data_IF_270753595248
#
_entry.id   IF_270753595248
#
_cell.length_a   1.000
_cell.length_b   1.000
_cell.length_c   1.000
_cell.angle_alpha   90.00
_cell.angle_beta   90.00
_cell.angle_gamma   90.00
#
_symmetry.space_group_name_H-M   'P 1'
#
loop_
_entity.id
_entity.type
_entity.pdbx_description
1 polymer ?
#
# COMPACT_ATOMS: atom_id res chain seq x y z
N UNK A 1 -56.57 -76.43 54.26
CA UNK A 1 -55.71 -76.91 55.31
C UNK A 1 -55.58 -75.38 56.61
N UNK A 2 -56.24 -76.04 57.70
CA UNK A 2 -56.29 -75.19 58.59
C UNK A 2 -57.53 -73.93 58.73
N UNK A 3 -58.36 -73.81 59.68
CA UNK A 3 -58.94 -74.50 61.14
C UNK A 3 -60.65 -74.17 61.58
N UNK A 4 -61.55 -75.18 62.01
CA UNK A 4 -62.47 -74.65 62.42
C UNK A 4 -62.14 -73.99 63.95
N UNK A 5 -63.29 -72.90 64.72
CA UNK A 5 -63.67 -73.09 66.07
C UNK A 5 -64.90 -73.23 66.05
N UNK A 6 -65.65 -74.05 66.92
CA UNK A 6 -66.81 -74.67 67.34
C UNK A 6 -66.83 -74.56 68.38
N UNK A 7 -68.14 -73.51 68.88
CA UNK A 7 -68.83 -72.70 69.96
C UNK A 7 -70.21 -74.33 69.58
N UNK A 8 -70.67 -74.64 70.87
CA UNK A 8 -72.02 -75.12 71.06
C UNK A 8 -72.51 -74.65 72.29
N UNK A 9 -73.67 -74.82 72.35
CA UNK A 9 -74.64 -75.30 73.49
C UNK A 9 -76.18 -74.36 73.48
N UNK A 10 -76.85 -75.39 72.47
CA UNK A 10 -77.69 -76.41 73.02
C UNK A 10 -78.30 -76.19 74.72
N UNK A 11 -79.67 -75.75 74.65
CA UNK A 11 -80.05 -74.99 75.52
C UNK A 11 -81.39 -76.47 75.83
N UNK A 12 -81.72 -76.62 77.42
CA UNK A 12 -82.03 -78.53 77.83
C UNK A 12 -83.30 -78.14 77.71
N UNK A 13 -84.17 -77.41 77.45
CA UNK A 13 -85.61 -77.09 77.61
C UNK A 13 -87.01 -78.22 77.24
N UNK A 14 -86.25 -78.41 75.60
CA UNK A 14 -87.19 -79.17 75.13
C UNK A 14 -87.53 -81.03 75.47
N UNK A 15 -86.39 -81.32 76.34
CA UNK A 15 -86.60 -82.81 76.73
C UNK A 15 -87.86 -83.18 78.00
N UNK A 16 -87.75 -82.16 78.61
CA UNK A 16 -88.72 -81.64 79.78
C UNK A 16 -89.96 -81.88 79.52
N UNK A 17 -90.44 -81.51 78.50
CA UNK A 17 -91.77 -81.05 77.72
C UNK A 17 -92.72 -82.35 77.26
N UNK A 18 -91.70 -83.50 76.92
CA UNK A 18 -92.21 -84.47 76.14
C UNK A 18 -92.81 -85.68 77.40
N UNK A 19 -92.37 -85.55 78.76
CA UNK A 19 -92.29 -86.68 79.81
C UNK A 19 -93.67 -86.85 80.46
N UNK A 20 -94.66 -85.50 80.27
CA UNK A 20 -95.44 -85.65 81.14
C UNK A 20 -97.10 -85.87 80.27
N UNK A 21 -97.26 -86.75 79.80
CA UNK A 21 -99.05 -86.79 78.91
C UNK A 21 -99.26 -87.85 79.51
N UNK A 22 -100.09 -87.86 80.69
CA UNK A 22 -101.12 -89.63 80.80
C UNK A 22 -102.46 -89.12 79.95
N UNK A 23 -102.67 -90.50 79.37
CA UNK A 23 -104.02 -90.93 78.79
C UNK A 23 -105.07 -90.98 79.31
N UNK A 24 -106.22 -91.04 78.82
CA UNK A 24 -107.66 -91.66 78.76
C UNK A 24 -109.02 -90.68 78.68
N UNK A 25 -109.57 -90.80 77.92
CA UNK A 25 -110.23 -92.10 76.84
C UNK A 25 -112.19 -91.57 76.44
N UNK A 26 -112.55 -92.11 75.01
CA UNK A 26 -113.64 -92.65 74.97
C UNK A 26 -115.01 -91.36 74.66
N UNK A 27 -115.79 -91.78 73.98
CA UNK A 27 -116.32 -92.75 73.24
C UNK A 27 -117.19 -92.42 71.73
N UNK A 28 -116.32 -93.74 70.68
CA UNK A 28 -117.52 -93.52 69.11
C UNK A 28 -119.18 -93.78 69.43
N UNK A 29 -120.07 -93.69 68.67
CA UNK A 29 -120.00 -94.87 67.36
C UNK A 29 -120.40 -94.91 65.93
N UNK A 30 -120.19 -96.00 65.39
CA UNK A 30 -120.90 -96.38 64.33
C UNK A 30 -121.68 -95.09 63.30
N UNK A 31 -121.86 -95.47 61.92
CA UNK A 31 -122.19 -96.49 60.68
C UNK A 31 -123.52 -95.46 59.73
N UNK A 32 -123.25 -95.53 58.80
CA UNK A 32 -124.61 -95.12 57.55
C UNK A 32 -124.85 -93.86 57.15
N UNK A 33 -124.03 -92.98 56.75
CA UNK A 33 -124.58 -92.19 55.26
C UNK A 33 -123.72 -91.77 54.35
N UNK A 34 -123.48 -92.73 53.07
CA UNK A 34 -122.71 -92.67 51.67
C UNK A 34 -123.37 -91.07 51.43
N UNK A 35 -122.43 -90.19 51.35
CA UNK A 35 -122.48 -89.00 50.14
C UNK A 35 -121.58 -88.31 50.62
N UNK A 36 -120.66 -87.80 49.68
CA UNK A 36 -118.81 -87.60 49.46
C UNK A 36 -118.68 -86.15 49.35
N UNK A 37 -117.85 -86.02 50.09
CA UNK A 37 -116.93 -84.39 51.59
C UNK A 37 -116.40 -84.44 50.36
N UNK A 38 -116.07 -83.86 48.74
CA UNK A 38 -115.74 -83.90 47.73
C UNK A 38 -115.42 -82.48 46.94
N UNK A 39 -116.62 -81.84 47.24
CA UNK A 39 -117.49 -80.78 46.62
C UNK A 39 -117.26 -79.07 47.73
N UNK A 40 -116.86 -79.00 48.58
CA UNK A 40 -116.01 -78.17 48.95
C UNK A 40 -114.91 -77.49 49.06
N UNK A 41 -113.97 -77.52 48.48
CA UNK A 41 -112.63 -77.22 48.25
C UNK A 41 -112.31 -76.92 46.90
N UNK A 42 -113.11 -75.27 46.46
CA UNK A 42 -112.55 -75.03 45.18
C UNK A 42 -112.55 -73.15 45.29
N UNK A 43 -110.78 -72.82 45.83
CA UNK A 43 -110.59 -71.56 45.44
C UNK A 43 -111.06 -70.40 46.15
N UNK A 44 -110.67 -70.32 47.62
CA UNK A 44 -110.16 -69.08 47.88
C UNK A 44 -108.22 -69.28 48.45
N UNK A 45 -107.48 -67.89 48.18
CA UNK A 45 -106.13 -68.24 48.07
C UNK A 45 -106.45 -67.84 49.96
N UNK A 46 -105.31 -68.43 50.39
CA UNK A 46 -105.29 -68.62 51.40
C UNK A 46 -103.69 -67.41 52.11
N UNK A 47 -103.83 -67.28 53.25
CA UNK A 47 -103.12 -65.57 53.75
C UNK A 47 -101.47 -65.81 53.60
N UNK A 48 -100.86 -66.79 53.61
CA UNK A 48 -99.55 -67.42 53.05
C UNK A 48 -99.25 -67.11 51.53
N UNK A 49 -100.72 -67.14 50.19
CA UNK A 49 -100.35 -67.33 49.10
C UNK A 49 -100.28 -65.64 48.98
N UNK A 50 -100.95 -65.03 49.67
CA UNK A 50 -101.09 -63.09 49.50
C UNK A 50 -99.42 -63.02 50.00
N UNK A 51 -98.94 -63.40 51.11
CA UNK A 51 -97.77 -62.75 51.53
C UNK A 51 -96.71 -63.36 50.63
N UNK A 52 -96.51 -64.47 50.29
CA UNK A 52 -95.65 -64.49 48.85
C UNK A 52 -95.55 -64.21 47.40
N UNK A 53 -96.90 -63.18 47.03
CA UNK A 53 -96.80 -62.78 45.96
C UNK A 53 -96.53 -60.95 46.13
N UNK A 54 -96.76 -60.68 47.76
CA UNK A 54 -95.95 -59.66 48.34
C UNK A 54 -94.46 -59.52 47.99
N UNK A 55 -93.80 -60.80 48.51
CA UNK A 55 -92.52 -60.84 48.81
C UNK A 55 -91.61 -61.11 47.00
N UNK A 56 -92.45 -61.42 46.39
CA UNK A 56 -92.34 -61.67 45.12
C UNK A 56 -91.84 -60.12 44.09
N UNK A 57 -93.34 -59.24 44.70
CA UNK A 57 -93.53 -58.44 43.54
C UNK A 57 -92.27 -57.30 44.43
N UNK A 58 -92.23 -57.20 46.00
CA UNK A 58 -91.03 -56.52 46.43
C UNK A 58 -89.72 -56.91 45.84
N UNK A 59 -89.47 -58.26 45.27
CA UNK A 59 -88.02 -58.79 45.34
C UNK A 59 -87.80 -58.21 43.69
N UNK A 60 -88.89 -58.44 42.98
CA UNK A 60 -89.04 -57.94 41.57
C UNK A 60 -88.52 -56.20 41.35
N UNK A 61 -89.35 -55.85 42.24
CA UNK A 61 -88.90 -54.01 42.55
C UNK A 61 -87.62 -53.73 42.91
N UNK A 62 -87.24 -54.36 43.60
CA UNK A 62 -85.33 -54.61 44.27
C UNK A 62 -84.76 -54.83 43.30
N UNK A 63 -85.00 -55.67 42.56
CA UNK A 63 -84.47 -56.15 41.25
C UNK A 63 -84.52 -55.67 40.37
N UNK A 64 -85.51 -54.76 40.24
CA UNK A 64 -85.34 -53.31 39.25
C UNK A 64 -84.31 -51.93 39.42
N UNK A 65 -85.02 -51.67 40.91
CA UNK A 65 -84.10 -50.73 41.71
C UNK A 65 -82.00 -51.03 41.51
N UNK A 66 -81.85 -52.47 41.53
CA UNK A 66 -80.32 -52.66 41.55
C UNK A 66 -79.97 -52.38 40.05
N UNK A 67 -81.05 -52.71 39.06
CA UNK A 67 -80.30 -52.24 37.36
C UNK A 67 -80.13 -51.51 37.78
N UNK A 68 -81.25 -50.72 37.77
CA UNK A 68 -81.48 -48.80 37.31
C UNK A 68 -80.10 -47.86 38.29
N UNK A 69 -79.98 -48.71 39.66
CA UNK A 69 -78.54 -48.35 40.47
C UNK A 69 -77.45 -48.88 39.79
N UNK A 70 -77.39 -49.96 38.84
CA UNK A 70 -76.24 -50.51 38.16
C UNK A 70 -76.18 -49.49 36.60
N UNK A 71 -76.82 -49.46 35.78
CA UNK A 71 -77.47 -48.31 35.04
C UNK A 71 -76.52 -47.01 35.44
N UNK A 72 -77.01 -46.33 36.30
CA UNK A 72 -76.94 -45.13 37.16
C UNK A 72 -75.53 -44.96 37.06
N UNK A 73 -74.71 -46.01 37.83
CA UNK A 73 -73.45 -45.92 38.17
C UNK A 73 -72.38 -46.25 37.31
N UNK A 74 -72.48 -47.11 35.56
CA UNK A 74 -71.42 -47.06 34.63
C UNK A 74 -71.75 -45.54 34.11
N UNK A 75 -72.62 -44.94 33.64
CA UNK A 75 -73.24 -43.58 33.55
C UNK A 75 -72.55 -42.65 34.41
N UNK A 76 -72.34 -42.77 35.61
CA UNK A 76 -71.42 -41.95 35.88
C UNK A 76 -70.12 -42.36 36.04
N UNK A 77 -69.82 -43.53 36.05
CA UNK A 77 -68.88 -43.52 35.29
C UNK A 77 -67.96 -43.57 34.19
N UNK A 78 -68.32 -43.45 33.25
CA UNK A 78 -68.31 -42.93 32.05
C UNK A 78 -67.96 -41.44 32.06
N UNK A 79 -68.99 -40.44 32.46
CA UNK A 79 -68.82 -39.07 32.93
C UNK A 79 -67.36 -38.44 33.99
N UNK A 80 -67.02 -39.40 34.57
CA UNK A 80 -65.91 -39.02 35.65
C UNK A 80 -64.97 -39.51 34.57
N UNK A 81 -64.49 -40.76 33.71
CA UNK A 81 -63.33 -40.66 32.61
C UNK A 81 -63.54 -39.67 31.31
N UNK A 82 -64.98 -39.00 31.00
CA UNK A 82 -64.80 -38.15 29.83
C UNK A 82 -64.28 -36.76 30.57
N UNK A 83 -64.44 -36.33 31.85
CA UNK A 83 -64.22 -35.08 32.66
C UNK A 83 -62.49 -34.92 32.97
N UNK A 84 -61.94 -36.37 33.01
CA UNK A 84 -60.77 -36.60 33.16
C UNK A 84 -59.89 -36.98 32.05
N UNK A 85 -60.21 -36.74 30.82
CA UNK A 85 -59.65 -36.88 29.76
C UNK A 85 -59.57 -35.05 29.40
N UNK A 86 -60.88 -34.79 29.24
CA UNK A 86 -61.09 -33.41 29.07
C UNK A 86 -60.04 -32.54 29.99
N UNK A 87 -59.65 -32.46 31.61
CA UNK A 87 -58.73 -32.09 32.32
C UNK A 87 -57.91 -32.48 31.83
N UNK A 88 -57.38 -33.46 31.60
CA UNK A 88 -55.97 -33.57 31.00
C UNK A 88 -55.40 -33.42 29.67
N UNK A 89 -56.48 -33.39 28.93
CA UNK A 89 -55.80 -32.11 27.62
C UNK A 89 -56.10 -30.95 27.56
N UNK A 90 -56.99 -30.18 28.41
CA UNK A 90 -57.10 -28.46 28.86
C UNK A 90 -55.58 -29.14 29.49
N UNK A 91 -55.14 -29.40 30.39
CA UNK A 91 -54.10 -29.11 31.13
C UNK A 91 -52.81 -29.44 30.29
N UNK A 92 -52.55 -30.36 29.25
CA UNK A 92 -51.42 -30.08 28.39
C UNK A 92 -51.61 -28.94 27.32
N UNK A 93 -52.61 -28.74 27.34
CA UNK A 93 -53.15 -27.31 25.87
C UNK A 93 -52.59 -25.99 26.99
N UNK A 94 -53.22 -25.98 28.36
CA UNK A 94 -52.61 -24.99 29.38
C UNK A 94 -50.88 -24.89 29.40
N UNK A 95 -50.48 -26.33 29.66
CA UNK A 95 -48.37 -26.19 29.85
C UNK A 95 -48.30 -25.34 28.31
N UNK A 96 -48.64 -26.35 26.98
CA UNK A 96 -47.67 -25.74 26.18
C UNK A 96 -48.06 -23.84 25.99
N UNK A 97 -49.03 -23.36 26.05
CA UNK A 97 -49.70 -21.88 26.14
C UNK A 97 -48.44 -21.47 26.64
N UNK A 98 -47.92 -21.62 28.24
CA UNK A 98 -47.07 -21.15 29.33
C UNK A 98 -45.98 -21.46 28.59
N UNK A 99 -45.02 -22.77 27.80
CA UNK A 99 -43.99 -22.87 27.33
C UNK A 99 -43.91 -22.12 26.04
N UNK A 100 -45.00 -21.59 25.05
CA UNK A 100 -45.08 -20.51 24.08
C UNK A 100 -45.14 -18.96 24.61
N UNK A 101 -45.44 -18.56 25.99
CA UNK A 101 -45.17 -17.45 26.39
C UNK A 101 -44.08 -16.96 26.71
N UNK A 102 -43.59 -18.12 27.49
CA UNK A 102 -41.73 -17.89 28.28
C UNK A 102 -40.94 -17.92 27.26
N UNK A 103 -41.47 -18.40 25.86
CA UNK A 103 -40.38 -18.06 24.81
C UNK A 103 -41.01 -16.87 23.61
N UNK A 104 -41.72 -16.27 23.82
CA UNK A 104 -42.26 -15.23 23.80
C UNK A 104 -41.68 -14.20 24.17
N UNK A 105 -41.67 -13.69 25.43
CA UNK A 105 -40.95 -13.33 26.70
C UNK A 105 -39.52 -13.44 26.47
N UNK A 106 -38.75 -13.94 26.07
CA UNK A 106 -37.04 -14.25 25.82
C UNK A 106 -36.97 -13.31 24.43
N UNK A 107 -38.16 -13.99 23.06
CA UNK A 107 -37.60 -13.28 21.79
C UNK A 107 -38.06 -12.11 21.75
N UNK A 108 -39.07 -11.43 22.73
CA UNK A 108 -39.24 -9.91 23.26
C UNK A 108 -37.58 -9.42 24.29
N UNK A 109 -37.10 -9.85 24.76
CA UNK A 109 -36.13 -9.09 25.23
C UNK A 109 -34.53 -9.42 24.66
N UNK A 110 -34.82 -10.46 23.52
CA UNK A 110 -33.51 -10.69 22.57
C UNK A 110 -33.46 -9.59 21.63
N UNK A 111 -34.71 -9.27 21.09
CA UNK A 111 -35.03 -8.16 20.08
C UNK A 111 -34.94 -6.70 20.81
N UNK A 112 -35.29 -6.63 22.25
CA UNK A 112 -34.82 -5.12 23.04
C UNK A 112 -33.51 -4.80 23.12
N UNK A 113 -32.79 -6.14 23.31
CA UNK A 113 -31.47 -6.28 23.20
C UNK A 113 -30.70 -5.65 21.63
N UNK A 114 -31.33 -6.41 20.89
CA UNK A 114 -30.70 -6.06 18.84
C UNK A 114 -31.17 -4.81 19.00
N UNK A 115 -32.39 -3.96 19.50
CA UNK A 115 -32.92 -2.43 19.06
C UNK A 115 -31.58 -2.02 19.93
N UNK A 116 -30.56 -2.05 21.26
CA UNK A 116 -29.92 -1.36 21.98
C UNK A 116 -29.05 -1.17 20.95
N UNK A 117 -28.30 -2.50 20.42
CA UNK A 117 -27.44 -2.66 19.78
C UNK A 117 -27.06 -1.72 18.31
N UNK A 118 -28.15 -1.75 17.96
CA UNK A 118 -28.60 -0.60 16.53
C UNK A 118 -28.73 0.53 16.75
N UNK A 119 -29.17 0.93 18.16
CA UNK A 119 -29.11 2.53 18.40
C UNK A 119 -27.18 2.79 18.76
N UNK A 120 -26.63 1.83 19.64
CA UNK A 120 -25.07 2.24 19.97
C UNK A 120 -24.40 2.01 18.18
N UNK A 121 -24.61 1.11 17.31
CA UNK A 121 -24.08 1.16 15.75
C UNK A 121 -24.76 2.41 15.36
N UNK A 122 -25.72 2.90 15.33
CA UNK A 122 -26.12 4.35 14.56
C UNK A 122 -25.12 5.35 15.56
N UNK A 123 -24.84 5.37 17.06
CA UNK A 123 -24.24 6.54 17.38
C UNK A 123 -22.78 6.68 16.88
N UNK A 124 -22.61 5.56 16.50
CA UNK A 124 -20.53 5.15 16.44
C UNK A 124 -21.20 5.87 14.80
N UNK A 125 -21.65 5.50 14.10
CA UNK A 125 -21.67 5.98 12.83
C UNK A 125 -21.91 7.82 12.58
N UNK A 126 -22.85 7.84 12.69
CA UNK A 126 -22.54 9.29 13.54
C UNK A 126 -21.20 9.86 13.86
N UNK A 127 -21.37 9.72 15.38
CA UNK A 127 -19.81 9.96 15.27
C UNK A 127 -18.45 10.02 14.40
N UNK A 128 -18.42 8.94 13.40
CA UNK A 128 -17.16 8.65 12.54
C UNK A 128 -18.05 9.89 11.53
N UNK A 129 -19.30 10.11 11.54
CA UNK A 129 -19.37 10.86 10.13
C UNK A 129 -19.13 12.18 10.61
N UNK A 130 -18.91 13.13 11.62
CA UNK A 130 -18.31 14.38 12.17
C UNK A 130 -17.31 14.34 12.20
N UNK A 131 -15.98 12.68 12.68
CA UNK A 131 -14.96 12.67 12.43
C UNK A 131 -14.44 12.96 11.40
N UNK A 132 -14.89 12.28 10.27
CA UNK A 132 -14.95 12.56 8.72
C UNK A 132 -14.80 14.25 8.20
N UNK A 133 -16.40 14.77 8.51
CA UNK A 133 -16.60 16.00 8.35
C UNK A 133 -15.48 16.89 8.52
N UNK A 134 -14.70 17.09 9.79
CA UNK A 134 -14.05 17.85 10.28
C UNK A 134 -12.78 17.39 9.94
N UNK A 135 -12.40 16.07 9.47
CA UNK A 135 -10.51 16.10 8.90
C UNK A 135 -11.04 16.55 7.10
N UNK A 136 -12.19 16.58 6.59
CA UNK A 136 -12.31 17.40 5.52
C UNK A 136 -12.19 18.75 4.87
N UNK A 137 -12.86 19.24 6.30
CA UNK A 137 -12.33 20.69 6.66
C UNK A 137 -10.81 21.19 6.56
N UNK A 138 -10.43 20.33 7.64
CA UNK A 138 -9.00 20.47 8.05
C UNK A 138 -8.18 20.61 6.67
N UNK A 139 -8.64 19.22 5.97
CA UNK A 139 -7.64 19.07 4.50
C UNK A 139 -7.77 20.44 3.92
N UNK A 140 -9.03 20.72 3.66
CA UNK A 140 -9.47 21.66 3.01
C UNK A 140 -8.77 23.03 2.81
N UNK A 141 -8.78 23.75 4.38
CA UNK A 141 -8.01 24.31 5.18
C UNK A 141 -6.00 24.29 5.01
N UNK A 142 -6.05 23.12 5.28
CA UNK A 142 -4.11 22.90 4.94
C UNK A 142 -4.39 22.80 3.06
N UNK A 143 -5.05 22.43 2.22
CA UNK A 143 -4.99 22.47 0.92
C UNK A 143 -4.93 24.50 0.63
N UNK A 144 -5.31 25.28 0.88
CA UNK A 144 -5.59 26.33 1.25
C UNK A 144 -4.43 27.55 1.50
N UNK A 145 -3.96 26.80 2.98
CA UNK A 145 -2.26 27.12 3.06
C UNK A 145 -1.40 26.50 2.03
N UNK A 146 -1.39 25.50 1.94
CA UNK A 146 -0.13 24.75 0.57
C UNK A 146 -0.23 26.02 -0.30
N UNK A 147 -1.45 26.36 -1.08
CA UNK A 147 -1.95 27.24 -2.03
C UNK A 147 -0.92 28.60 -1.88
N UNK A 148 -0.95 28.89 -0.36
CA UNK A 148 -0.69 29.82 -0.33
C UNK A 148 1.15 30.13 -0.16
N UNK A 149 1.43 29.30 0.34
CA UNK A 149 2.89 28.68 0.75
C UNK A 149 3.55 28.82 -0.83
N UNK A 150 2.93 28.34 -1.98
CA UNK A 150 3.46 28.17 -3.42
C UNK A 150 3.15 29.22 -3.87
N UNK A 151 2.19 30.32 -3.90
CA UNK A 151 2.39 31.02 -4.14
C UNK A 151 3.80 32.04 -3.99
N UNK A 152 3.89 32.54 -2.42
CA UNK A 152 5.07 32.75 -1.83
C UNK A 152 6.33 32.07 -2.32
N UNK A 153 6.34 31.11 -2.23
CA UNK A 153 7.75 30.40 -2.91
C UNK A 153 8.15 30.86 -3.98
N UNK A 154 7.41 30.81 -5.05
CA UNK A 154 7.31 31.40 -6.48
C UNK A 154 7.85 33.06 -6.84
N UNK A 155 7.10 33.80 -5.40
CA UNK A 155 7.58 34.94 -5.70
C UNK A 155 8.94 34.94 -4.78
N UNK A 156 9.17 34.43 -4.08
CA UNK A 156 10.40 35.00 -3.38
C UNK A 156 11.55 34.28 -4.73
N UNK A 157 11.31 33.30 -5.53
CA UNK A 157 12.41 32.87 -6.61
C UNK A 157 12.55 33.93 -7.66
N UNK A 158 11.29 34.28 -7.93
CA UNK A 158 11.40 35.55 -9.08
C UNK A 158 12.42 36.14 -8.96
N UNK A 159 12.15 37.04 -7.08
CA UNK A 159 12.60 38.25 -6.49
C UNK A 159 14.18 37.83 -6.72
N UNK A 160 14.38 36.58 -6.51
CA UNK A 160 15.82 36.11 -5.88
C UNK A 160 16.40 36.13 -7.30
N UNK A 161 15.87 35.78 -8.49
CA UNK A 161 16.30 35.34 -9.82
C UNK A 161 16.63 37.20 -10.69
N UNK A 162 15.31 37.90 -10.25
CA UNK A 162 15.48 39.24 -10.55
C UNK A 162 16.79 40.02 -9.86
N UNK A 163 17.18 39.89 -8.27
CA UNK A 163 18.35 40.37 -8.14
C UNK A 163 19.51 40.01 -8.61
N UNK A 164 19.44 38.61 -8.77
CA UNK A 164 21.04 38.02 -9.05
C UNK A 164 21.32 38.72 -10.77
N UNK A 165 20.03 38.47 -11.46
CA UNK A 165 20.01 39.04 -13.23
C UNK A 165 20.40 40.44 -12.77
N UNK A 166 19.99 41.33 -12.11
CA UNK A 166 20.72 42.56 -11.98
C UNK A 166 21.90 42.51 -11.70
N UNK A 167 22.61 42.00 -10.46
CA UNK A 167 23.72 42.35 -9.97
C UNK A 167 25.02 41.89 -11.50
N UNK A 168 24.27 40.96 -12.43
CA UNK A 168 24.45 39.98 -13.30
C UNK A 168 25.05 41.05 -14.33
N UNK A 169 24.16 41.93 -14.63
CA UNK A 169 23.65 43.15 -15.40
C UNK A 169 25.04 44.23 -15.05
N UNK A 170 24.71 44.95 -13.93
CA UNK A 170 25.39 45.51 -13.65
C UNK A 170 26.95 45.00 -13.52
N UNK A 171 27.38 44.25 -13.31
CA UNK A 171 28.70 43.99 -13.66
C UNK A 171 29.38 43.69 -14.63
N UNK A 172 28.24 43.10 -16.12
CA UNK A 172 28.93 43.13 -17.32
C UNK A 172 29.24 44.94 -17.68
N UNK A 173 27.67 45.74 -17.26
CA UNK A 173 27.88 47.05 -17.32
C UNK A 173 29.52 47.56 -17.05
N UNK A 174 29.94 47.49 -16.08
CA UNK A 174 31.33 47.90 -15.31
C UNK A 174 32.86 47.31 -16.17
N UNK A 175 32.32 45.91 -16.60
CA UNK A 175 33.57 45.26 -17.48
C UNK A 175 33.34 45.89 -19.00
N UNK A 176 32.12 46.37 -19.08
CA UNK A 176 31.94 47.10 -20.51
C UNK A 176 32.92 48.16 -20.66
N UNK A 177 32.27 49.24 -19.53
CA UNK A 177 33.45 50.40 -19.37
C UNK A 177 35.07 50.04 -19.14
N UNK A 178 35.46 49.23 -18.49
CA UNK A 178 36.60 49.30 -18.41
C UNK A 178 37.38 48.65 -19.60
N UNK A 179 36.57 47.74 -20.55
CA UNK A 179 36.68 47.26 -22.19
C UNK A 179 37.25 48.84 -22.99
N UNK A 180 36.23 49.69 -22.85
CA UNK A 180 36.19 51.00 -23.89
C UNK A 180 36.81 51.73 -23.02
N UNK A 181 37.66 51.92 -21.97
CA UNK A 181 38.61 52.55 -21.56
C UNK A 181 40.32 52.33 -22.31
N UNK A 182 39.98 50.79 -22.75
CA UNK A 182 41.27 50.37 -23.42
C UNK A 182 41.28 50.82 -24.55
N UNK A 183 40.12 50.39 -24.92
CA UNK A 183 40.20 50.71 -26.90
C UNK A 183 40.81 51.80 -27.38
N UNK A 184 40.77 52.74 -26.53
CA UNK A 184 41.89 53.83 -27.15
C UNK A 184 42.59 53.97 -26.64
N UNK A 185 43.81 53.24 -26.11
CA UNK A 185 44.65 53.32 -26.13
C UNK A 185 45.34 51.67 -27.08
N UNK A 186 44.66 51.36 -26.94
CA UNK A 186 45.36 49.81 -27.83
C UNK A 186 45.36 50.43 -29.48
N UNK A 187 44.63 51.04 -29.90
CA UNK A 187 44.33 51.24 -31.13
C UNK A 187 45.37 52.32 -31.18
N UNK A 188 45.94 53.35 -30.33
CA UNK A 188 47.20 54.28 -30.35
C UNK A 188 48.15 53.34 -30.42
N UNK A 189 48.43 52.43 -29.69
CA UNK A 189 49.66 51.69 -30.07
C UNK A 189 49.62 50.40 -31.18
N UNK A 190 48.60 50.57 -31.66
CA UNK A 190 48.30 50.26 -33.06
C UNK A 190 48.83 50.85 -34.22
N UNK A 191 48.43 52.09 -34.15
CA UNK A 191 49.17 52.83 -34.92
C UNK A 191 50.44 53.11 -35.20
N UNK A 192 50.96 52.89 -33.32
CA UNK A 192 52.57 53.83 -33.56
C UNK A 192 53.33 52.26 -33.50
N UNK A 193 52.70 50.79 -33.68
CA UNK A 193 53.25 49.62 -34.07
C UNK A 193 53.43 49.65 -35.66
N UNK A 194 52.27 50.21 -36.47
CA UNK A 194 52.33 49.86 -37.75
C UNK A 194 53.11 51.09 -38.50
N UNK A 195 53.32 52.57 -37.63
CA UNK A 195 55.08 53.16 -38.18
C UNK A 195 56.01 53.07 -37.74
N UNK A 196 56.56 51.80 -36.63
CA UNK A 196 57.39 51.55 -36.49
C UNK A 196 58.10 51.05 -37.52
N UNK A 197 56.56 49.86 -38.15
CA UNK A 197 57.20 48.79 -39.28
C UNK A 197 57.39 48.66 -40.10
N UNK A 198 57.01 50.22 -40.66
CA UNK A 198 57.26 51.05 -41.77
C UNK A 198 58.19 51.62 -41.63
N UNK A 199 59.01 52.18 -40.93
CA UNK A 199 59.88 52.88 -40.73
C UNK A 199 61.42 51.91 -40.46
N UNK A 200 60.69 50.57 -40.35
CA UNK A 200 62.43 48.79 -39.79
C UNK A 200 62.15 48.90 -41.34
N UNK A 201 60.97 48.67 -42.04
CA UNK A 201 60.75 48.19 -43.53
C UNK A 201 61.85 49.38 -44.52
N UNK A 202 61.92 50.46 -44.50
CA UNK A 202 62.83 51.78 -44.80
C UNK A 202 64.16 51.16 -44.12
N UNK A 203 64.34 51.19 -43.00
CA UNK A 203 65.50 51.17 -42.81
C UNK A 203 66.60 50.02 -43.40
N UNK A 204 65.91 48.53 -43.13
CA UNK A 204 66.16 47.65 -43.77
C UNK A 204 66.71 47.59 -45.67
N UNK A 205 65.72 48.41 -46.01
CA UNK A 205 65.97 48.71 -47.60
C UNK A 205 67.27 49.67 -47.84
N UNK A 206 67.41 50.35 -47.27
CA UNK A 206 68.22 51.46 -47.32
C UNK A 206 69.70 50.34 -46.80
N UNK A 207 69.78 49.71 -46.01
CA UNK A 207 71.04 49.31 -45.43
C UNK A 207 71.36 47.97 -46.73
N UNK A 208 69.87 46.90 -47.24
CA UNK A 208 70.84 46.60 -48.34
C UNK A 208 71.12 47.10 -49.59
N UNK A 209 70.40 48.52 -49.52
CA UNK A 209 71.11 49.53 -50.65
C UNK A 209 72.75 49.64 -50.65
N UNK A 210 73.31 50.18 -49.10
CA UNK A 210 74.39 50.34 -48.38
C UNK A 210 75.49 49.43 -48.74
N UNK A 211 74.66 48.22 -48.55
CA UNK A 211 75.84 46.37 -48.69
C UNK A 211 76.20 46.47 -49.69
N UNK A 212 75.04 46.58 -50.98
CA UNK A 212 75.25 46.85 -52.10
C UNK A 212 76.31 47.62 -52.66
N UNK A 213 76.41 48.81 -52.20
CA UNK A 213 77.50 49.41 -52.34
C UNK A 213 78.51 49.12 -52.18
N UNK A 214 79.30 48.79 -50.97
CA UNK A 214 79.84 48.18 -50.23
C UNK A 214 80.74 47.55 -51.27
N UNK A 215 79.96 46.14 -50.99
CA UNK A 215 80.16 45.14 -52.59
C UNK A 215 80.94 45.72 -53.56
N UNK A 216 80.06 46.77 -54.26
CA UNK A 216 79.88 46.89 -55.66
C UNK A 216 81.49 47.83 -55.76
N UNK A 217 81.98 48.34 -54.61
CA UNK A 217 83.64 49.14 -54.45
C UNK A 217 84.39 47.98 -54.10
N UNK A 218 84.18 46.84 -53.32
CA UNK A 218 84.85 46.00 -52.56
C UNK A 218 85.28 45.25 -54.16
N UNK A 219 84.41 44.92 -54.95
CA UNK A 219 84.54 44.09 -56.21
C UNK A 219 85.99 44.98 -57.13
N UNK A 220 85.33 46.70 -57.29
CA UNK A 220 86.42 47.24 -58.29
C UNK A 220 87.46 47.31 -57.57
N UNK A 221 87.78 48.06 -56.28
CA UNK A 221 89.16 47.84 -55.37
C UNK A 221 89.47 46.50 -55.58
N UNK A 222 89.08 45.03 -55.53
CA UNK A 222 89.78 43.77 -55.56
C UNK A 222 90.36 44.08 -57.10
N UNK A 223 89.26 44.15 -58.04
CA UNK A 223 90.02 44.18 -59.30
C UNK A 223 90.71 44.76 -59.58
N UNK A 224 91.43 46.65 -59.44
CA UNK A 224 92.26 47.51 -58.97
C UNK A 224 93.76 47.06 -58.68
N UNK A 225 93.65 46.26 -57.50
CA UNK A 225 94.80 45.73 -56.52
C UNK A 225 95.04 44.08 -57.53
N UNK A 226 94.52 43.22 -58.07
CA UNK A 226 94.80 42.77 -59.04
C UNK A 226 95.91 43.04 -60.23
N UNK A 227 94.63 44.03 -60.61
CA UNK A 227 96.26 44.63 -61.94
C UNK A 227 97.24 45.58 -61.46
N UNK A 228 96.89 45.65 -60.17
CA UNK A 228 98.24 46.82 -59.04
C UNK A 228 99.37 45.50 -59.42
N UNK A 229 98.83 44.67 -58.93
CA UNK A 229 100.08 42.87 -58.71
C UNK A 229 100.41 42.28 -60.38
N UNK A 230 99.26 42.86 -60.68
CA UNK A 230 100.08 41.82 -62.77
C UNK A 230 101.00 42.65 -62.88
N UNK A 231 100.64 44.16 -63.09
CA UNK A 231 101.89 45.07 -63.60
C UNK A 231 103.36 45.18 -62.84
N UNK A 232 102.54 44.99 -61.33
CA UNK A 232 104.15 44.71 -60.50
C UNK A 232 105.10 43.30 -60.81
N UNK A 233 104.32 42.04 -60.74
CA UNK A 233 104.60 41.06 -61.39
C UNK A 233 105.36 41.09 -62.66
N UNK A 234 105.15 41.88 -63.76
CA UNK A 234 105.59 42.47 -64.93
C UNK A 234 107.10 42.87 -64.78
N UNK A 235 106.57 44.37 -64.30
CA UNK A 235 107.99 44.76 -63.67
C UNK A 235 109.13 44.48 -63.30
N UNK A 236 108.92 43.38 -61.95
CA UNK A 236 109.58 42.66 -61.36
C UNK A 236 110.35 41.80 -62.27
N UNK A 237 109.72 41.13 -63.32
CA UNK A 237 110.27 40.08 -64.44
C UNK A 237 111.22 40.81 -65.35
N UNK A 238 110.64 42.35 -65.41
CA UNK A 238 111.39 43.31 -66.13
C UNK A 238 113.09 43.66 -66.24
N UNK A 239 112.69 43.41 -64.53
CA UNK A 239 113.84 44.17 -63.75
C UNK A 239 114.91 42.83 -63.79
N UNK A 240 114.69 41.66 -63.59
CA UNK A 240 115.31 40.39 -63.49
C UNK A 240 116.08 40.07 -65.34
N UNK A 241 115.45 40.35 -66.26
CA UNK A 241 115.59 40.59 -67.31
C UNK A 241 116.97 41.76 -67.74
N UNK A 242 116.06 42.75 -67.54
CA UNK A 242 117.57 44.23 -67.23
C UNK A 242 118.52 43.94 -66.71
N UNK A 243 118.72 43.06 -65.38
CA UNK A 243 119.76 42.77 -64.53
C UNK A 243 120.66 41.37 -65.77
N UNK A 244 120.49 41.15 -66.11
CA UNK A 244 120.47 39.92 -67.03
C UNK A 244 121.38 40.92 -68.30
N UNK A 245 120.83 41.56 -68.81
CA UNK A 245 120.73 42.81 -69.84
C UNK A 245 122.34 43.34 -69.85
N UNK A 246 122.04 44.15 -68.12
CA UNK A 246 123.38 44.96 -67.59
C UNK A 246 124.69 44.32 -67.55
N UNK A 247 124.48 43.05 -67.39
CA UNK A 247 126.16 41.93 -67.55
C UNK A 247 126.59 41.93 -68.88
N UNK A 248 125.74 42.38 -70.02
CA UNK A 248 125.85 41.85 -71.27
C UNK A 248 126.32 43.10 -71.70
N UNK A 249 125.83 44.30 -71.38
CA UNK A 249 126.30 45.74 -72.03
C UNK A 249 126.56 47.10 -71.37
N UNK A 250 127.83 46.74 -70.41
CA UNK A 250 128.75 47.24 -69.80
C UNK A 250 130.14 47.89 -70.51
N UNK A 251 130.10 47.73 -72.05
CA UNK A 251 131.56 48.11 -72.43
C UNK A 251 131.36 48.86 -73.88
N UNK A 252 132.09 50.25 -73.59
CA UNK A 252 132.52 51.07 -74.68
C UNK A 252 132.15 51.20 -75.81
N UNK A 253 130.75 51.77 -76.19
CA UNK A 253 129.83 52.50 -77.31
C UNK A 253 129.33 53.78 -76.31
N UNK A 254 128.72 54.86 -77.11
CA UNK A 254 128.15 56.06 -76.80
C UNK A 254 126.68 55.24 -76.39
N UNK A 255 126.46 54.74 -77.34
CA UNK A 255 124.75 53.90 -77.24
C UNK A 255 124.77 52.92 -76.33
N UNK A 256 125.78 52.08 -75.78
CA UNK A 256 125.80 51.19 -74.88
C UNK A 256 125.87 51.93 -73.29
N UNK A 257 126.21 53.37 -73.18
CA UNK A 257 126.42 54.10 -72.14
C UNK A 257 124.47 54.41 -71.65
N UNK A 258 123.59 54.70 -72.80
CA UNK A 258 122.57 55.11 -72.51
C UNK A 258 121.68 54.07 -72.27
N UNK A 259 121.97 53.18 -73.19
CA UNK A 259 121.22 51.36 -72.52
C UNK A 259 121.31 50.80 -71.19
N UNK A 260 122.50 51.11 -70.74
CA UNK A 260 123.07 50.59 -69.43
C UNK A 260 122.17 51.59 -67.96
N UNK A 261 121.75 53.00 -68.34
CA UNK A 261 120.90 53.97 -68.09
C UNK A 261 119.72 53.71 -67.66
N UNK A 262 119.12 53.09 -69.18
CA UNK A 262 117.73 52.74 -69.01
C UNK A 262 117.81 51.45 -68.44
N UNK A 263 118.31 50.67 -68.44
CA UNK A 263 118.43 49.34 -67.50
C UNK A 263 118.56 49.59 -66.03
N UNK A 264 119.05 50.26 -65.88
CA UNK A 264 119.22 51.10 -63.85
C UNK A 264 118.25 51.49 -63.18
N UNK A 265 117.20 51.75 -64.40
CA UNK A 265 115.54 53.04 -64.33
C UNK A 265 114.75 51.63 -63.81
N UNK A 266 114.90 50.50 -64.60
CA UNK A 266 114.29 49.23 -64.77
C UNK A 266 114.15 48.95 -63.39
N UNK A 267 115.32 48.27 -63.50
CA UNK A 267 116.02 47.71 -61.98
C UNK A 267 115.29 48.74 -60.89
N UNK A 268 115.12 49.71 -60.85
CA UNK A 268 114.87 50.97 -59.78
C UNK A 268 113.42 50.68 -59.44
N UNK A 269 112.57 50.76 -61.05
CA UNK A 269 111.21 50.52 -60.62
C UNK A 269 110.91 48.95 -60.20
N UNK A 270 111.51 47.65 -60.80
CA UNK A 270 111.15 46.98 -59.88
C UNK A 270 111.39 46.40 -58.90
N UNK A 271 112.66 46.91 -57.90
CA UNK A 271 112.27 47.18 -56.85
C UNK A 271 111.36 48.22 -56.11
N UNK A 272 110.43 48.71 -56.49
CA UNK A 272 109.80 49.55 -56.01
C UNK A 272 108.04 48.55 -56.08
N UNK A 273 108.18 48.42 -57.04
CA UNK A 273 106.73 47.49 -57.45
C UNK A 273 106.82 46.00 -56.59
N UNK A 274 108.30 45.67 -55.82
CA UNK A 274 108.33 44.45 -55.07
C UNK A 274 106.68 44.86 -53.68
N UNK A 275 106.84 45.71 -53.21
CA UNK A 275 105.90 45.10 -51.94
C UNK A 275 104.47 45.30 -52.65
N UNK A 276 103.89 45.45 -53.95
CA UNK A 276 102.72 45.13 -54.46
C UNK A 276 102.48 44.06 -55.12
N UNK A 277 103.06 43.00 -54.64
CA UNK A 277 103.06 41.47 -55.09
C UNK A 277 102.51 41.03 -53.71
#
# INVERSE_FOLDING_TARGET
MKRFIVGAMTTPEYYEWRSKRVNDNIPGPREDCVQSLEEHLQVAPSELEIIKQDFEKMSSEWGKRIEQLEEEKMHLGLDVNIHKLEAEKLRKGKNKAEEDLDEIKEEKTRADQWEKKFQDARARENTLERSLLEFQNEKAGLKAMVAKLEKSLHLYRSRNSTIELRASLSKIEELKGMIGEFEDPLHNFELRVELLERSNEQWQEQFHHSQSQIRDRDYIMGEAVTQVREVADHLQTLAVQADVLSLKFESESSRGRDLAWFLKKVKALGIKAKPYM
#
